data_IF_447262174528
#
_entry.id   IF_447262174528
#
_cell.length_a   1.000
_cell.length_b   1.000
_cell.length_c   1.000
_cell.angle_alpha   90.00
_cell.angle_beta   90.00
_cell.angle_gamma   90.00
#
_symmetry.space_group_name_H-M   'P 1'
#
loop_
_entity.id
_entity.type
_entity.pdbx_description
1 polymer ?
#
# COMPACT_ATOMS: atom_id res chain seq x y z
N UNK A 1 -9.71 1.70 -4.61
CA UNK A 1 -9.21 2.92 -4.49
C UNK A 1 -8.42 4.07 -5.56
N UNK A 2 -8.47 5.19 -5.87
CA UNK A 2 -7.70 5.68 -7.00
C UNK A 2 -5.72 5.92 -6.19
N UNK A 3 -5.23 5.31 -7.68
CA UNK A 3 -3.97 5.16 -7.54
C UNK A 3 -3.26 6.33 -9.19
N UNK A 4 -2.62 7.28 -8.58
CA UNK A 4 -1.58 7.82 -9.59
C UNK A 4 -0.88 6.86 -10.26
N UNK A 5 0.03 6.18 -9.29
CA UNK A 5 1.15 5.07 -9.44
C UNK A 5 1.42 3.87 -8.33
N UNK A 6 1.79 3.10 -9.10
CA UNK A 6 2.32 1.97 -8.48
C UNK A 6 3.54 1.58 -8.13
N UNK A 7 3.93 0.73 -7.10
CA UNK A 7 6.04 0.61 -7.53
C UNK A 7 5.62 -0.82 -6.43
N UNK A 8 6.99 -1.61 -6.91
CA UNK A 8 7.23 -2.72 -6.07
C UNK A 8 8.67 -2.66 -5.93
N UNK A 9 8.88 -2.42 -4.15
CA UNK A 9 9.89 -2.52 -3.86
C UNK A 9 10.47 -3.49 -2.79
N UNK A 10 11.70 -3.54 -2.21
CA UNK A 10 12.06 -5.10 -1.00
C UNK A 10 11.05 -4.47 -0.07
N UNK A 11 10.73 -5.39 0.92
CA UNK A 11 10.23 -5.87 1.74
C UNK A 11 11.48 -4.68 3.06
N UNK A 12 11.10 -4.14 3.64
CA UNK A 12 12.05 -3.23 4.67
C UNK A 12 12.48 -2.33 4.03
N UNK A 13 12.92 -2.39 3.21
CA UNK A 13 13.81 -0.63 2.30
C UNK A 13 12.76 -0.26 1.14
N UNK A 14 12.07 0.51 1.42
CA UNK A 14 11.14 1.44 0.95
C UNK A 14 11.75 2.41 0.02
N UNK A 15 12.85 2.63 -0.20
CA UNK A 15 13.70 3.97 -1.02
C UNK A 15 13.80 2.84 -2.11
N UNK A 16 14.24 1.65 -2.03
CA UNK A 16 14.33 0.78 -3.63
C UNK A 16 13.25 0.12 -4.00
N UNK A 17 12.75 0.88 -5.23
CA UNK A 17 11.87 0.16 -6.33
C UNK A 17 12.21 -0.33 -7.44
N UNK A 18 12.26 -1.58 -7.65
CA UNK A 18 12.70 -2.31 -9.13
C UNK A 18 11.74 -2.18 -10.13
N UNK A 19 10.51 -1.82 -10.04
CA UNK A 19 9.37 -1.75 -10.66
C UNK A 19 8.31 -0.91 -10.87
N UNK A 20 8.10 -0.05 -11.73
CA UNK A 20 7.02 0.89 -11.36
C UNK A 20 6.01 0.70 -12.60
N UNK A 21 4.61 1.02 -12.15
CA UNK A 21 3.73 1.28 -13.34
C UNK A 21 2.66 2.44 -12.87
N UNK A 22 2.32 3.25 -13.87
CA UNK A 22 1.63 4.40 -14.11
C UNK A 22 0.24 4.17 -15.06
N UNK A 23 -0.05 3.49 -15.67
CA UNK A 23 -0.62 3.09 -16.87
C UNK A 23 -2.06 2.45 -16.22
N UNK A 24 -1.18 1.57 -15.42
CA UNK A 24 -3.01 0.61 -14.50
C UNK A 24 -2.72 0.15 -13.39
N UNK A 25 -1.82 1.28 -12.07
CA UNK A 25 -1.79 0.74 -10.72
C UNK A 25 -3.23 0.72 -10.41
N UNK A 26 -3.41 -0.70 -9.65
CA UNK A 26 -4.65 -1.11 -9.19
C UNK A 26 -4.13 -1.21 -7.30
N UNK A 27 -5.12 -0.99 -6.65
CA UNK A 27 -5.21 -1.49 -4.99
C UNK A 27 -6.55 -1.65 -4.91
N UNK A 28 -7.61 -2.50 -4.61
CA UNK A 28 -8.56 -2.73 -4.59
C UNK A 28 -8.71 -3.92 -3.32
N UNK A 29 -9.26 -3.18 -2.37
CA UNK A 29 -10.02 -3.99 -1.23
C UNK A 29 -11.43 -4.79 -1.16
N UNK A 30 -10.66 -6.23 -1.84
CA UNK A 30 -12.10 -7.03 -1.40
C UNK A 30 -12.42 -7.16 0.08
N UNK A 31 -13.57 -7.97 0.14
CA UNK A 31 -14.25 -8.50 1.49
C UNK A 31 -13.22 -9.29 2.06
N UNK A 32 -12.49 -10.34 1.13
CA UNK A 32 -11.64 -11.21 1.89
C UNK A 32 -10.36 -11.23 1.68
N UNK A 33 -9.75 -10.26 0.18
CA UNK A 33 -8.44 -9.90 -0.32
C UNK A 33 -7.94 -8.91 -0.39
N UNK A 34 -7.01 -8.68 -0.99
CA UNK A 34 -6.38 -7.22 -1.22
C UNK A 34 -5.64 -7.10 -3.01
N UNK A 35 -6.25 -7.29 -4.22
CA UNK A 35 -5.91 -7.52 -5.08
C UNK A 35 -4.86 -5.65 -5.59
N UNK A 36 -3.22 -6.22 -6.07
CA UNK A 36 -2.42 -5.22 -6.47
C UNK A 36 -1.83 -5.50 -7.56
N UNK A 37 -1.96 -4.28 -8.50
CA UNK A 37 -1.09 -4.34 -9.41
C UNK A 37 -0.01 -3.29 -9.83
N UNK A 38 1.41 -3.80 -9.94
CA UNK A 38 2.12 -2.62 -10.50
C UNK A 38 2.35 -3.12 -11.84
N UNK A 39 3.19 -3.95 -12.71
CA UNK A 39 3.23 -4.90 -13.69
C UNK A 39 2.34 -6.15 -14.24
N UNK A 40 1.89 -7.06 -12.67
CA UNK A 40 1.35 -8.23 -13.04
C UNK A 40 0.67 -7.58 -11.80
N UNK A 41 -0.45 -8.05 -11.71
CA UNK A 41 -2.13 -8.92 -11.07
C UNK A 41 -1.56 -9.15 -9.90
N UNK A 42 -1.61 -9.03 -8.27
CA UNK A 42 -1.29 -10.22 -7.43
C UNK A 42 -2.80 -9.69 -6.42
N UNK A 43 -3.13 -11.14 -5.87
CA UNK A 43 -4.35 -11.46 -4.47
C UNK A 43 -3.67 -11.92 -3.60
N UNK A 44 -3.47 -11.10 -2.63
CA UNK A 44 -3.49 -11.50 -1.38
C UNK A 44 -4.03 -11.40 0.03
N UNK A 45 -4.92 -12.62 0.41
CA UNK A 45 -4.81 -12.22 1.64
C UNK A 45 -4.68 -11.34 2.93
N UNK A 46 -5.55 -10.85 3.72
CA UNK A 46 -5.49 -9.59 4.40
C UNK A 46 -4.27 -10.35 5.54
N UNK A 47 -4.29 -11.43 6.04
CA UNK A 47 -3.47 -12.18 7.17
C UNK A 47 -2.28 -12.27 6.85
N UNK A 48 -1.37 -11.80 5.18
CA UNK A 48 -0.39 -12.21 5.15
C UNK A 48 0.63 -10.48 4.53
N UNK A 49 -0.43 -9.87 4.98
CA UNK A 49 0.22 -8.26 5.51
C UNK A 49 0.65 -8.18 6.81
N UNK A 50 2.02 -7.70 6.30
CA UNK A 50 2.89 -7.84 7.54
C UNK A 50 2.75 -6.58 8.34
N UNK A 51 2.60 -5.91 7.44
CA UNK A 51 2.68 -4.10 7.87
C UNK A 51 1.83 -3.45 6.62
N UNK A 52 1.38 -2.05 7.06
CA UNK A 52 0.72 -1.20 6.13
C UNK A 52 1.23 0.35 6.83
N UNK A 53 2.49 0.99 5.91
CA UNK A 53 3.12 2.22 6.04
C UNK A 53 2.48 2.90 5.25
N UNK A 54 2.66 4.37 6.21
CA UNK A 54 2.34 5.31 5.22
C UNK A 54 3.60 6.50 5.07
N UNK A 55 3.35 6.62 3.61
CA UNK A 55 4.28 7.77 3.31
C UNK A 55 4.34 9.02 2.62
N UNK A 56 4.31 10.20 2.86
CA UNK A 56 4.63 11.42 2.16
C UNK A 56 5.56 12.02 1.95
N UNK A 57 5.79 12.54 0.88
CA UNK A 57 7.04 13.27 0.48
C UNK A 57 6.33 14.57 -0.97
N UNK A 58 7.05 15.41 -0.72
CA UNK A 58 6.64 16.83 -1.52
C UNK A 58 5.73 16.38 -2.76
N UNK A 59 4.87 16.21 -3.11
CA UNK A 59 4.00 15.85 -4.24
C UNK A 59 3.61 14.26 -4.32
N UNK A 60 3.70 13.49 -3.20
CA UNK A 60 3.51 11.67 -3.05
C UNK A 60 2.79 11.76 -2.12
N UNK A 61 1.52 10.71 -1.72
CA UNK A 61 0.95 10.24 -0.64
C UNK A 61 0.77 8.77 -1.12
N UNK A 62 1.82 7.88 -0.44
CA UNK A 62 1.77 6.29 -0.37
C UNK A 62 1.56 5.71 0.60
N UNK A 63 0.78 4.48 0.37
CA UNK A 63 0.80 3.44 0.91
C UNK A 63 1.59 2.43 0.51
N UNK A 64 2.23 1.74 1.62
CA UNK A 64 2.98 0.80 0.77
C UNK A 64 2.53 -0.64 2.31
N UNK A 65 2.55 -1.46 1.39
CA UNK A 65 1.96 -3.18 1.74
C UNK A 65 3.31 -4.10 2.00
N UNK A 66 3.83 -4.31 2.92
CA UNK A 66 4.31 -5.64 3.55
C UNK A 66 3.77 -6.58 2.96
N UNK A 67 4.43 -8.06 2.60
CA UNK A 67 3.59 -8.82 3.05
C UNK A 67 4.90 -9.90 3.59
N UNK A 68 3.85 -10.89 4.61
CA UNK A 68 5.02 -11.86 5.20
C UNK A 68 5.23 -13.15 4.09
N UNK A 69 4.55 -13.49 3.27
CA UNK A 69 4.85 -14.79 1.93
C UNK A 69 5.78 -13.92 0.59
N UNK A 70 6.25 -12.78 0.55
CA UNK A 70 6.86 -12.37 -0.40
C UNK A 70 8.08 -11.26 0.30
N UNK A 71 9.56 -11.51 -0.15
CA UNK A 71 10.62 -10.22 -0.16
C UNK A 71 10.19 -9.13 -0.99
N UNK A 72 9.53 -8.99 -1.83
CA UNK A 72 8.48 -7.77 -2.37
C UNK A 72 7.33 -6.88 -1.81
N UNK A 73 7.50 -5.94 -1.83
CA UNK A 73 6.41 -5.00 -1.00
C UNK A 73 5.64 -4.29 -2.13
N UNK A 74 4.43 -3.59 -2.13
CA UNK A 74 3.74 -2.96 -3.05
C UNK A 74 3.87 -1.78 -2.16
N UNK A 75 4.01 -0.57 -3.38
CA UNK A 75 4.03 0.91 -3.27
C UNK A 75 2.76 1.60 -3.70
N UNK A 76 1.82 2.13 -3.48
CA UNK A 76 0.76 2.71 -4.12
C UNK A 76 0.43 4.00 -3.76
N UNK A 77 0.76 4.98 -4.90
CA UNK A 77 0.97 6.64 -4.68
C UNK A 77 -0.69 6.68 -4.80
N UNK A 78 -1.20 7.52 -4.05
CA UNK A 78 -2.33 8.02 -4.12
C UNK A 78 -3.06 9.02 -4.36
N UNK A 79 -1.61 9.68 -4.63
CA UNK A 79 -1.88 11.47 -4.75
C UNK A 79 -2.32 12.21 -3.89
N UNK A 80 -2.94 11.44 -2.84
CA UNK A 80 -4.22 12.38 -2.37
C UNK A 80 -4.32 11.93 -0.80
N UNK A 81 -3.46 12.67 0.05
CA UNK A 81 -3.67 12.37 1.38
C UNK A 81 -5.16 11.58 2.29
N UNK A 82 -6.17 11.95 1.81
CA UNK A 82 -7.63 11.60 2.25
C UNK A 82 -8.01 10.28 1.83
N UNK A 83 -7.50 10.07 0.47
CA UNK A 83 -7.45 9.07 -0.22
C UNK A 83 -6.92 7.85 0.47
N UNK A 84 -5.26 8.47 0.58
CA UNK A 84 -4.74 7.32 1.58
C UNK A 84 -4.85 7.15 2.72
N UNK A 85 -4.96 7.92 3.71
CA UNK A 85 -6.26 7.35 5.25
C UNK A 85 -7.08 6.39 5.04
N UNK A 86 -8.03 6.77 4.14
CA UNK A 86 -9.43 6.02 3.53
C UNK A 86 -8.97 4.68 3.88
N UNK A 87 -7.93 4.46 2.85
CA UNK A 87 -7.48 3.07 2.25
C UNK A 87 -6.73 2.67 3.60
N UNK A 88 -6.01 3.22 4.24
CA UNK A 88 -5.31 2.87 5.85
C UNK A 88 -6.49 2.65 6.60
N UNK A 89 -7.21 3.21 6.63
CA UNK A 89 -8.12 3.01 7.78
C UNK A 89 -9.14 1.83 7.26
N UNK A 90 -9.50 1.60 5.92
CA UNK A 90 -9.97 0.03 5.69
C UNK A 90 -9.02 -1.03 5.73
N UNK A 91 -7.96 -1.09 5.48
CA UNK A 91 -6.64 -2.13 5.94
C UNK A 91 -6.75 -2.33 7.03
N UNK A 92 -6.88 -1.49 8.33
CA UNK A 92 -6.77 -1.23 9.61
C UNK A 92 -8.27 -2.32 10.17
N UNK A 93 -9.52 -1.85 9.38
CA UNK A 93 -10.86 -2.78 9.44
C UNK A 93 -10.88 -3.88 8.91
N UNK A 94 -9.79 -4.32 8.04
CA UNK A 94 -9.21 -6.13 7.82
C UNK A 94 -8.82 -6.34 8.77
N UNK A 95 -7.95 -5.78 10.05
CA UNK A 95 -7.01 -5.99 10.90
C UNK A 95 -5.61 -6.26 10.09
N UNK A 96 -4.80 -5.50 8.97
CA UNK A 96 -3.80 -5.53 9.10
C UNK A 96 -3.29 -4.72 10.05
N UNK A 97 -1.82 -4.82 10.21
CA UNK A 97 -1.24 -4.03 11.14
C UNK A 97 -0.37 -3.06 10.52
N UNK A 98 -0.94 -1.83 11.39
CA UNK A 98 -0.26 -0.59 11.13
C UNK A 98 1.24 -0.03 11.28
N UNK A 99 1.83 0.52 10.88
CA UNK A 99 3.12 1.12 11.08
C UNK A 99 2.82 2.39 12.31
N UNK A 100 3.78 2.91 12.98
CA UNK A 100 3.32 4.47 13.36
C UNK A 100 2.77 5.01 13.02
N UNK A 101 3.92 5.93 11.62
CA UNK A 101 3.35 6.76 10.11
C UNK A 101 2.11 6.49 10.18
N UNK A 102 1.28 5.23 9.71
CA UNK A 102 0.05 5.05 9.43
C UNK A 102 -1.05 5.20 9.93
N UNK A 103 -0.80 4.63 11.66
CA UNK A 103 -1.35 5.21 12.97
C UNK A 103 -1.48 6.98 13.34
N UNK A 104 -0.33 7.24 13.17
CA UNK A 104 -0.71 8.58 13.44
C UNK A 104 -1.54 9.42 12.03
N UNK A 105 -1.28 9.24 10.76
CA UNK A 105 -2.34 9.55 9.55
C UNK A 105 -3.78 8.85 10.01
N UNK A 106 -4.16 8.32 10.80
CA UNK A 106 -5.77 7.94 11.19
C UNK A 106 -5.90 8.89 12.51
N UNK A 107 -4.88 9.41 13.10
CA UNK A 107 -5.33 10.16 14.42
C UNK A 107 -5.55 11.54 14.65
N UNK A 108 -5.17 11.93 12.39
CA UNK A 108 -5.19 13.63 12.75
C UNK A 108 -6.30 13.54 11.29
#
# INVERSE_FOLDING_TARGET
MPLVAAFSGWRGVPWICWSSSDLKPTLILHADHIECRVIRRRRKPYDVVSRVDYRQTVGTANIVLEFSDSLSSFVGNTGNRDIARDAIKRLAEKGCPLSARASDLLDR
#
